data_IF_377651858745
#
_entry.id   IF_377651858745
#
_cell.length_a   1.000
_cell.length_b   1.000
_cell.length_c   1.000
_cell.angle_alpha   90.00
_cell.angle_beta   90.00
_cell.angle_gamma   90.00
#
_symmetry.space_group_name_H-M   'P 1'
#
loop_
_entity.id
_entity.type
_entity.pdbx_description
1 polymer ?
#
# COMPACT_ATOMS: atom_id res chain seq x y z
N UNK A 1 -0.58 5.78 -51.47
CA UNK A 1 -1.37 4.42 -50.28
C UNK A 1 -0.37 3.88 -49.30
N UNK A 2 1.16 3.88 -49.00
CA UNK A 2 2.07 3.46 -48.10
C UNK A 2 2.23 4.31 -46.63
N UNK A 3 1.93 6.03 -47.75
CA UNK A 3 2.29 6.57 -45.91
C UNK A 3 1.13 7.03 -44.98
N UNK A 4 0.42 6.09 -45.02
CA UNK A 4 -0.80 5.93 -44.12
C UNK A 4 -1.98 7.27 -43.88
N UNK A 5 -1.70 8.39 -44.94
CA UNK A 5 -2.67 9.20 -44.80
C UNK A 5 -4.11 8.78 -45.03
N UNK A 6 -4.39 7.95 -46.24
CA UNK A 6 -5.79 8.21 -46.30
C UNK A 6 -6.30 7.02 -45.73
N UNK A 7 -7.58 6.79 -45.37
CA UNK A 7 -8.36 6.07 -44.63
C UNK A 7 -8.73 4.96 -45.79
N UNK A 8 -8.68 3.94 -45.54
CA UNK A 8 -9.25 2.62 -46.48
C UNK A 8 -10.33 2.07 -45.17
N UNK A 9 -11.57 1.72 -44.76
CA UNK A 9 -12.39 0.85 -44.03
C UNK A 9 -11.92 -0.72 -44.69
N UNK A 10 -12.21 -1.36 -43.43
CA UNK A 10 -11.56 -2.38 -43.91
C UNK A 10 -10.28 -3.20 -44.28
N UNK A 11 -9.06 -2.10 -43.71
CA UNK A 11 -8.15 -2.38 -43.95
C UNK A 11 -7.21 -1.56 -43.00
N UNK A 12 -7.00 0.07 -43.03
CA UNK A 12 -6.39 0.80 -42.02
C UNK A 12 -6.77 1.37 -41.18
N UNK A 13 -8.33 1.15 -40.87
CA UNK A 13 -9.16 1.94 -39.70
C UNK A 13 -8.55 1.49 -38.45
N UNK A 14 -9.57 1.98 -37.43
CA UNK A 14 -9.15 1.43 -35.66
C UNK A 14 -9.33 -0.11 -36.02
N UNK A 15 -11.00 -0.28 -36.07
CA UNK A 15 -11.67 -1.67 -35.60
C UNK A 15 -10.92 -2.37 -36.26
N UNK A 16 -10.14 -2.67 -37.89
CA UNK A 16 -9.92 -3.55 -38.30
C UNK A 16 -8.08 -3.62 -37.79
N UNK A 17 -7.35 -3.28 -37.70
CA UNK A 17 -6.21 -2.93 -36.98
C UNK A 17 -5.92 -3.38 -35.39
N UNK A 18 -7.07 -2.97 -35.28
CA UNK A 18 -6.99 -2.47 -33.75
C UNK A 18 -8.03 -2.83 -32.70
N UNK A 19 -8.74 -4.59 -32.80
CA UNK A 19 -10.12 -4.68 -32.64
C UNK A 19 -10.62 -4.86 -31.54
N UNK A 20 -9.92 -5.11 -30.54
CA UNK A 20 -9.76 -4.84 -28.96
C UNK A 20 -10.00 -3.21 -28.28
N UNK A 21 -9.15 -2.30 -29.16
CA UNK A 21 -9.57 -1.14 -28.69
C UNK A 21 -10.93 -0.30 -29.45
N UNK A 22 -10.80 -1.25 -30.41
CA UNK A 22 -12.48 -0.89 -31.33
C UNK A 22 -13.91 -1.46 -29.96
N UNK A 23 -13.53 -2.68 -29.14
CA UNK A 23 -14.47 -2.74 -28.37
C UNK A 23 -14.54 -2.26 -27.47
N UNK A 24 -13.42 -1.22 -27.43
CA UNK A 24 -13.30 0.07 -25.66
C UNK A 24 -14.17 1.76 -26.48
N UNK A 25 -14.42 1.59 -27.29
CA UNK A 25 -15.25 2.48 -28.09
C UNK A 25 -16.70 2.59 -27.54
N UNK A 26 -16.36 4.42 -26.87
CA UNK A 26 -17.74 4.37 -26.42
C UNK A 26 -18.54 5.34 -27.35
N UNK A 27 -20.15 4.94 -26.97
CA UNK A 27 -21.47 4.89 -27.67
C UNK A 27 -21.44 6.61 -27.67
N UNK A 28 -20.80 7.17 -27.13
CA UNK A 28 -20.56 8.60 -26.77
C UNK A 28 -20.30 9.70 -27.93
N UNK A 29 -19.83 8.71 -28.57
CA UNK A 29 -18.48 9.09 -29.63
C UNK A 29 -19.69 9.06 -30.85
N UNK A 30 -20.35 8.98 -30.66
CA UNK A 30 -22.20 8.68 -32.10
C UNK A 30 -21.96 10.31 -32.56
N UNK A 31 -22.07 10.25 -33.96
CA UNK A 31 -21.55 9.49 -35.50
C UNK A 31 -20.52 8.84 -35.19
N UNK A 32 -19.32 9.18 -34.95
CA UNK A 32 -18.04 8.72 -34.89
C UNK A 32 -17.62 7.46 -34.75
N UNK A 33 -17.26 6.57 -35.38
CA UNK A 33 -17.50 4.93 -35.67
C UNK A 33 -15.64 4.72 -35.55
N UNK A 34 -15.40 3.35 -34.74
CA UNK A 34 -13.73 3.23 -35.08
C UNK A 34 -13.44 2.66 -36.13
N UNK A 35 -13.93 2.24 -36.93
CA UNK A 35 -14.15 2.22 -38.55
C UNK A 35 -13.71 3.25 -39.73
N UNK A 36 -14.20 4.87 -39.37
CA UNK A 36 -13.76 5.59 -39.81
C UNK A 36 -12.93 6.61 -39.18
N UNK A 37 -11.41 6.07 -38.97
CA UNK A 37 -10.70 7.04 -37.83
C UNK A 37 -9.23 5.85 -38.45
N UNK A 38 -8.10 6.25 -38.04
CA UNK A 38 -6.88 5.19 -38.37
C UNK A 38 -6.24 5.04 -36.90
N UNK A 39 -4.97 4.66 -36.99
CA UNK A 39 -4.22 4.80 -35.63
C UNK A 39 -3.52 5.62 -35.72
N UNK A 40 -3.26 6.43 -36.41
CA UNK A 40 -2.84 7.67 -36.28
C UNK A 40 -3.22 8.89 -35.67
N UNK A 41 -4.67 8.98 -35.36
CA UNK A 41 -5.79 10.06 -35.15
C UNK A 41 -5.09 11.19 -33.94
N UNK A 42 -4.82 12.15 -34.54
CA UNK A 42 -4.60 12.93 -32.77
C UNK A 42 -6.02 13.47 -32.55
N UNK A 43 -7.58 12.66 -32.66
CA UNK A 43 -9.41 13.14 -31.83
C UNK A 43 -8.90 12.44 -31.12
N UNK A 44 -9.22 13.41 -29.87
CA UNK A 44 -9.62 13.09 -28.32
C UNK A 44 -10.95 12.59 -28.59
N UNK A 45 -11.26 11.06 -28.27
CA UNK A 45 -12.68 10.63 -27.88
C UNK A 45 -12.97 9.85 -26.92
N UNK A 46 -13.97 9.51 -26.71
CA UNK A 46 -14.31 8.71 -25.27
C UNK A 46 -14.20 7.16 -25.27
N UNK A 47 -13.62 6.34 -24.30
CA UNK A 47 -12.85 5.24 -24.51
C UNK A 47 -13.70 4.62 -23.12
N UNK A 48 -14.35 3.66 -23.01
CA UNK A 48 -15.17 2.64 -22.33
C UNK A 48 -14.23 1.24 -21.58
N UNK A 49 -13.73 1.61 -20.38
CA UNK A 49 -13.01 0.56 -20.17
C UNK A 49 -13.39 -1.13 -19.89
N UNK A 50 -12.89 -2.14 -20.46
CA UNK A 50 -13.94 -3.25 -20.34
C UNK A 50 -13.93 -4.30 -18.93
N UNK A 51 -12.74 -3.72 -18.47
CA UNK A 51 -12.66 -3.90 -16.96
C UNK A 51 -13.32 -3.17 -15.98
N UNK A 52 -13.56 -2.39 -15.78
CA UNK A 52 -14.26 -1.80 -15.07
C UNK A 52 -15.06 -0.54 -15.14
N UNK A 53 -15.46 -0.48 -16.46
CA UNK A 53 -16.50 0.25 -16.93
C UNK A 53 -16.32 1.89 -16.92
N UNK A 54 -14.99 2.45 -16.61
CA UNK A 54 -15.32 3.79 -16.63
C UNK A 54 -14.88 4.21 -17.63
N UNK A 55 -15.39 5.33 -17.59
CA UNK A 55 -15.69 6.21 -19.38
C UNK A 55 -14.76 7.47 -19.30
N UNK A 56 -13.73 7.59 -20.19
CA UNK A 56 -13.01 8.70 -20.03
C UNK A 56 -12.65 8.94 -21.81
N UNK A 57 -12.05 10.17 -22.20
CA UNK A 57 -11.50 10.86 -22.87
C UNK A 57 -10.03 10.71 -23.11
N UNK A 58 -9.76 10.38 -24.05
CA UNK A 58 -7.90 10.24 -24.80
C UNK A 58 -7.89 9.97 -26.41
N UNK A 59 -6.60 10.26 -26.41
CA UNK A 59 -6.47 10.75 -28.10
C UNK A 59 -6.32 9.17 -28.24
N UNK A 60 -6.58 8.69 -29.56
CA UNK A 60 -6.60 7.58 -30.43
C UNK A 60 -5.17 6.80 -30.46
N UNK A 61 -4.29 8.02 -30.92
CA UNK A 61 -2.55 7.79 -31.06
C UNK A 61 -2.10 7.42 -29.59
N UNK A 62 -2.70 7.59 -28.36
CA UNK A 62 -2.11 7.55 -27.62
C UNK A 62 -2.82 6.09 -26.74
N UNK A 63 -4.04 5.87 -27.34
CA UNK A 63 -4.56 4.57 -26.91
C UNK A 63 -3.51 3.23 -27.68
N UNK A 64 -3.42 3.53 -28.84
CA UNK A 64 -2.60 3.15 -29.67
C UNK A 64 -1.31 2.51 -28.82
N UNK A 65 -0.10 3.49 -28.72
CA UNK A 65 0.79 3.50 -28.18
C UNK A 65 0.83 2.82 -26.50
N UNK A 66 -0.30 2.57 -26.23
CA UNK A 66 -0.56 1.46 -24.90
C UNK A 66 -0.93 2.39 -23.69
N UNK A 67 -1.63 3.80 -23.94
CA UNK A 67 -1.82 4.49 -22.71
C UNK A 67 -3.44 3.18 -21.95
N UNK A 68 -3.67 3.05 -20.76
CA UNK A 68 -4.41 2.43 -20.21
C UNK A 68 -5.49 3.31 -19.18
N UNK A 69 -6.70 2.53 -19.43
CA UNK A 69 -7.75 3.20 -18.22
C UNK A 69 -7.33 3.87 -17.32
N UNK A 70 -7.56 5.46 -16.66
CA UNK A 70 -6.64 5.39 -15.95
C UNK A 70 -6.97 5.09 -14.24
N UNK A 71 -8.20 4.57 -13.89
CA UNK A 71 -9.04 4.29 -13.32
C UNK A 71 -8.08 2.66 -13.07
N UNK A 72 -7.94 1.72 -13.91
CA UNK A 72 -7.01 0.64 -13.66
C UNK A 72 -5.57 0.82 -13.82
N UNK A 73 -5.25 1.73 -13.76
CA UNK A 73 -3.75 1.78 -13.77
C UNK A 73 -3.66 3.46 -12.37
N UNK A 74 -4.61 3.53 -11.55
CA UNK A 74 -4.93 4.12 -10.31
C UNK A 74 -4.26 5.61 -10.05
N UNK A 75 -4.54 5.81 -11.44
CA UNK A 75 -4.19 7.52 -12.04
C UNK A 75 -5.79 8.53 -11.59
N UNK A 76 -6.45 7.62 -11.43
CA UNK A 76 -8.17 8.30 -11.15
C UNK A 76 -8.65 7.37 -9.95
N UNK A 77 -9.30 7.71 -9.63
CA UNK A 77 -10.40 7.13 -8.37
C UNK A 77 -11.79 6.74 -9.04
N UNK A 78 -12.64 5.80 -9.16
CA UNK A 78 -13.83 5.40 -9.04
C UNK A 78 -14.53 4.66 -8.28
N UNK A 79 -15.24 5.27 -7.64
CA UNK A 79 -16.12 4.88 -6.82
C UNK A 79 -16.72 4.01 -6.21
N UNK A 80 -16.66 2.48 -5.56
CA UNK A 80 -17.05 1.31 -5.38
C UNK A 80 -16.36 0.06 -6.45
N UNK A 81 -14.84 0.90 -6.62
CA UNK A 81 -14.05 0.23 -7.46
C UNK A 81 -12.86 -0.16 -6.82
N UNK A 82 -11.80 1.28 -7.15
CA UNK A 82 -10.70 1.12 -6.38
C UNK A 82 -10.27 2.37 -5.31
N UNK A 83 -11.43 2.81 -4.91
CA UNK A 83 -11.32 3.43 -3.75
C UNK A 83 -10.79 2.93 -2.46
N UNK A 84 -10.48 3.83 -2.03
CA UNK A 84 -9.90 3.18 -0.47
C UNK A 84 -11.15 2.51 0.26
N UNK A 85 -12.03 2.88 0.69
CA UNK A 85 -13.04 2.45 1.30
C UNK A 85 -13.60 1.05 0.91
N UNK A 86 -13.36 0.56 -0.72
CA UNK A 86 -13.89 -0.57 -1.28
C UNK A 86 -12.72 -1.43 -1.10
N UNK A 87 -11.49 -1.06 -1.52
CA UNK A 87 -10.20 -1.98 -1.58
C UNK A 87 -9.54 -2.47 0.05
N UNK A 88 -9.87 -1.31 0.73
CA UNK A 88 -9.17 -1.90 1.94
C UNK A 88 -9.87 -1.01 3.46
N UNK A 89 -11.58 -1.75 3.38
CA UNK A 89 -12.44 -1.40 4.58
C UNK A 89 -12.36 -1.40 5.71
N UNK A 90 -10.99 -2.41 6.22
CA UNK A 90 -10.88 -2.97 7.57
C UNK A 90 -9.93 -1.35 8.26
N UNK A 91 -9.55 -0.39 6.84
CA UNK A 91 -8.75 0.32 7.45
C UNK A 91 -9.85 2.01 8.13
N UNK A 92 -10.89 1.42 7.35
CA UNK A 92 -11.91 2.80 7.84
C UNK A 92 -11.98 2.86 9.44
N UNK A 93 -11.82 1.52 10.50
CA UNK A 93 -11.76 1.89 11.12
C UNK A 93 -11.12 2.54 12.61
N UNK A 94 -9.52 2.57 11.90
CA UNK A 94 -9.02 3.89 11.93
C UNK A 94 -8.40 4.66 11.43
N UNK A 95 -9.60 5.08 10.56
CA UNK A 95 -9.79 6.64 9.92
C UNK A 95 -10.33 7.82 11.06
N UNK A 96 -9.58 8.83 11.40
CA UNK A 96 -9.85 9.80 12.22
C UNK A 96 -10.78 10.62 11.35
N UNK A 97 -12.19 10.37 11.21
CA UNK A 97 -13.27 10.73 10.69
C UNK A 97 -13.35 12.75 11.11
N UNK A 98 -12.52 13.22 12.30
CA UNK A 98 -12.58 14.42 12.99
C UNK A 98 -11.58 15.31 12.40
N UNK A 99 -10.54 14.65 12.18
CA UNK A 99 -9.07 15.36 11.69
C UNK A 99 -9.20 15.14 10.40
N UNK A 100 -9.78 14.27 9.66
CA UNK A 100 -9.68 13.92 8.11
C UNK A 100 -11.25 14.86 7.72
N UNK A 101 -11.62 16.33 8.32
CA UNK A 101 -13.04 16.37 7.54
C UNK A 101 -13.42 16.60 6.27
N UNK A 102 -11.82 16.92 5.73
CA UNK A 102 -11.62 17.26 4.39
C UNK A 102 -11.56 16.19 3.22
N UNK A 103 -11.53 14.96 4.00
CA UNK A 103 -10.93 13.88 2.88
C UNK A 103 -11.73 12.63 2.66
N UNK A 104 -12.39 12.18 1.90
CA UNK A 104 -13.25 11.26 2.10
C UNK A 104 -12.60 9.94 1.32
N UNK A 105 -12.58 8.84 2.05
CA UNK A 105 -11.65 7.62 1.55
C UNK A 105 -12.10 6.60 0.17
N UNK A 106 -13.65 7.38 0.03
CA UNK A 106 -14.53 6.79 -1.23
C UNK A 106 -13.87 7.79 -2.03
N UNK A 107 -12.87 8.40 -2.30
CA UNK A 107 -12.70 9.40 -2.98
C UNK A 107 -10.79 9.40 -3.45
N UNK A 108 -10.19 8.72 -2.54
CA UNK A 108 -8.40 8.31 -2.53
C UNK A 108 -8.45 6.84 -2.83
N UNK A 109 -7.64 6.51 -3.48
CA UNK A 109 -7.28 5.07 -4.15
C UNK A 109 -5.94 4.68 -3.20
N UNK A 110 -5.83 3.26 -2.92
CA UNK A 110 -5.18 2.65 -2.11
C UNK A 110 -3.47 2.98 -2.27
N UNK A 111 -3.18 3.28 -3.40
CA UNK A 111 -1.71 3.98 -3.77
C UNK A 111 -1.63 5.38 -3.47
N UNK A 112 -2.43 5.85 -2.70
CA UNK A 112 -2.77 7.53 -2.80
C UNK A 112 -1.51 8.21 -1.62
N UNK A 113 -0.73 8.91 -2.25
CA UNK A 113 0.20 9.69 -1.56
C UNK A 113 0.06 10.54 -0.68
N UNK A 114 -1.77 10.70 -0.44
CA UNK A 114 -2.27 11.61 0.46
C UNK A 114 -1.98 11.17 2.56
N UNK A 115 -1.56 12.27 2.82
CA UNK A 115 -1.44 12.04 4.26
C UNK A 115 -2.45 12.26 4.59
N UNK A 116 -3.25 11.41 5.78
CA UNK A 116 -4.26 11.74 6.37
C UNK A 116 -3.63 10.94 8.25
N UNK A 117 -4.85 11.73 8.69
CA UNK A 117 -4.99 11.22 9.92
C UNK A 117 -5.63 9.79 10.05
N UNK A 118 -4.78 8.85 10.99
CA UNK A 118 -5.18 7.55 11.50
C UNK A 118 -5.41 7.59 13.20
N UNK A 119 -5.89 6.68 13.55
CA UNK A 119 -6.43 6.61 14.99
C UNK A 119 -6.34 4.90 14.86
N UNK A 120 -5.18 4.01 15.75
CA UNK A 120 -4.61 2.85 15.85
C UNK A 120 -5.62 2.49 17.04
N UNK A 121 -5.96 1.20 17.33
CA UNK A 121 -7.21 0.22 18.02
C UNK A 121 -6.43 0.62 19.64
N UNK A 122 -4.95 1.24 19.78
CA UNK A 122 -4.40 1.82 21.22
C UNK A 122 -5.14 3.16 21.80
N UNK A 123 -5.82 3.99 20.53
CA UNK A 123 -6.30 5.55 20.77
C UNK A 123 -4.88 6.13 20.41
N UNK A 124 -3.67 5.94 19.96
CA UNK A 124 -2.84 6.92 19.36
C UNK A 124 -3.14 7.85 18.16
N UNK A 125 -3.14 9.11 17.02
CA UNK A 125 -3.50 9.37 16.21
C UNK A 125 -2.55 9.91 16.27
N UNK A 126 -2.18 9.30 14.26
CA UNK A 126 -0.81 9.73 13.66
C UNK A 126 -1.15 9.80 12.37
N UNK A 127 -0.30 10.58 11.60
CA UNK A 127 -0.19 11.10 10.40
C UNK A 127 0.48 9.77 9.48
N UNK A 128 -0.03 9.51 8.69
CA UNK A 128 0.54 8.55 7.33
C UNK A 128 0.13 8.77 5.85
N UNK A 129 0.93 8.23 5.11
CA UNK A 129 0.29 8.59 3.40
C UNK A 129 -0.43 6.98 3.43
N UNK A 130 -1.74 7.39 3.09
CA UNK A 130 -2.83 6.00 2.30
C UNK A 130 -1.83 4.64 1.93
N UNK A 131 -1.37 5.31 1.17
CA UNK A 131 -0.07 4.36 0.22
C UNK A 131 0.50 3.05 1.76
N UNK A 132 1.00 4.29 2.45
CA UNK A 132 2.08 3.49 3.59
C UNK A 132 1.21 2.65 4.16
N UNK A 133 -0.04 2.66 4.57
CA UNK A 133 -0.94 2.10 5.20
C UNK A 133 -1.46 0.78 4.13
N UNK A 134 -1.71 1.03 3.09
CA UNK A 134 -2.40 -0.17 2.14
C UNK A 134 -1.52 -0.71 1.50
N UNK A 135 -0.41 -0.34 0.95
CA UNK A 135 0.73 -0.88 0.33
C UNK A 135 2.14 -1.90 1.49
N UNK A 136 2.15 -0.56 1.68
CA UNK A 136 3.53 -1.09 2.60
C UNK A 136 3.05 -1.74 4.39
N UNK A 137 1.49 -1.98 4.28
CA UNK A 137 1.15 -2.26 5.68
C UNK A 137 1.83 -1.24 7.07
N UNK A 138 2.35 -0.32 6.87
CA UNK A 138 2.71 0.14 7.78
C UNK A 138 1.76 0.44 9.66
N UNK A 139 2.02 -0.18 10.31
CA UNK A 139 1.49 0.57 11.74
C UNK A 139 1.50 1.63 12.57
N UNK A 140 0.75 1.97 13.98
CA UNK A 140 1.19 3.36 14.71
C UNK A 140 2.82 3.32 14.93
N UNK A 141 3.31 4.10 14.52
CA UNK A 141 4.88 4.64 14.91
C UNK A 141 5.43 4.55 16.57
N UNK A 142 3.93 5.03 17.03
CA UNK A 142 4.10 4.52 18.67
C UNK A 142 3.77 3.19 19.23
N UNK A 143 2.43 2.43 18.85
CA UNK A 143 2.73 1.29 18.82
C UNK A 143 4.31 0.75 18.88
N UNK A 144 4.65 0.53 17.35
CA UNK A 144 5.33 0.22 17.07
C UNK A 144 7.31 -0.02 18.14
N UNK A 145 7.12 1.54 18.43
CA UNK A 145 8.08 2.17 19.70
C UNK A 145 8.33 1.28 20.68
N UNK A 146 6.93 1.49 21.33
CA UNK A 146 6.01 0.63 22.66
C UNK A 146 6.45 -0.49 22.52
N UNK A 147 6.36 -1.12 21.53
CA UNK A 147 6.42 -2.71 21.03
C UNK A 147 7.69 -3.13 21.06
N UNK A 148 8.75 -2.30 20.55
CA UNK A 148 9.74 -2.62 20.49
C UNK A 148 10.84 -2.56 21.44
N UNK A 149 10.21 -1.72 22.55
CA UNK A 149 11.09 -1.78 24.02
C UNK A 149 10.10 -2.45 24.73
N UNK A 150 9.45 -3.07 24.82
CA UNK A 150 8.64 -3.89 25.69
C UNK A 150 8.66 -5.28 25.87
N UNK A 151 9.38 -5.81 24.14
CA UNK A 151 9.02 -7.06 24.19
C UNK A 151 10.40 -7.84 24.03
N UNK A 152 11.22 -7.24 24.52
CA UNK A 152 12.19 -7.92 24.56
C UNK A 152 12.28 -8.03 26.16
N UNK A 153 11.76 -7.32 27.52
CA UNK A 153 11.62 -7.78 28.04
C UNK A 153 10.49 -9.07 28.30
N UNK A 154 9.68 -8.87 27.71
CA UNK A 154 8.67 -9.95 27.57
C UNK A 154 9.04 -11.45 26.85
N UNK A 155 9.58 -11.44 26.53
CA UNK A 155 10.35 -12.52 25.45
C UNK A 155 11.32 -13.02 26.77
N UNK A 156 12.24 -12.40 27.30
CA UNK A 156 13.06 -13.57 28.65
C UNK A 156 12.03 -13.62 29.91
N UNK A 157 10.98 -13.11 29.98
CA UNK A 157 10.12 -13.37 31.06
C UNK A 157 9.68 -14.39 30.59
N UNK A 158 9.23 -14.49 29.77
CA UNK A 158 8.27 -15.67 29.02
C UNK A 158 9.67 -16.90 29.26
N UNK A 159 10.92 -16.91 28.45
CA UNK A 159 11.97 -17.86 28.83
C UNK A 159 11.76 -18.29 29.77
N UNK A 160 12.35 -16.95 30.52
CA UNK A 160 13.15 -17.83 32.12
C UNK A 160 11.72 -18.26 33.02
N UNK A 161 10.72 -17.85 32.59
CA UNK A 161 9.32 -18.59 33.69
C UNK A 161 9.80 -20.09 33.13
N UNK A 162 9.54 -20.00 31.67
CA UNK A 162 9.78 -21.62 30.92
C UNK A 162 10.73 -22.62 31.57
N UNK A 163 11.59 -21.66 31.73
CA UNK A 163 12.68 -22.70 32.46
C UNK A 163 13.13 -22.63 33.67
N UNK A 164 11.83 -21.80 34.25
CA UNK A 164 12.40 -21.85 36.38
C UNK A 164 13.13 -21.50 36.15
N UNK A 165 13.81 -19.98 35.54
CA UNK A 165 15.13 -19.64 36.04
C UNK A 165 14.87 -18.44 37.21
N UNK A 166 15.43 -17.74 37.68
CA UNK A 166 15.25 -16.51 38.34
C UNK A 166 15.54 -15.40 37.47
N UNK A 167 14.45 -14.23 37.70
CA UNK A 167 14.42 -13.26 37.23
C UNK A 167 14.37 -12.03 38.33
N UNK A 168 16.04 -10.92 38.42
CA UNK A 168 16.24 -9.95 38.65
C UNK A 168 15.41 -8.51 37.97
N UNK A 169 14.98 -7.48 38.49
CA UNK A 169 14.20 -6.00 37.05
C UNK A 169 15.09 -5.40 38.24
N UNK A 170 15.70 -4.44 37.54
CA UNK A 170 15.91 -2.96 37.75
C UNK A 170 17.23 -3.46 39.10
N UNK A 171 17.99 -4.12 38.51
CA UNK A 171 18.82 -4.59 39.77
C UNK A 171 20.55 -3.37 39.27
N UNK A 172 20.94 -2.63 40.25
CA UNK A 172 22.28 -1.82 40.30
C UNK A 172 23.47 -2.98 40.82
N UNK A 173 23.05 -3.88 41.65
CA UNK A 173 24.28 -4.89 42.55
C UNK A 173 25.01 -5.35 41.66
N UNK A 174 25.37 -5.81 40.23
CA UNK A 174 26.21 -6.91 39.76
C UNK A 174 26.93 -6.21 39.28
N UNK A 175 27.40 -5.14 38.47
CA UNK A 175 28.16 -4.47 37.52
C UNK A 175 28.15 -2.76 38.39
N UNK A 176 27.37 -2.35 39.09
CA UNK A 176 27.30 -0.83 39.49
C UNK A 176 26.64 0.40 38.36
N UNK A 177 26.08 -0.67 37.62
CA UNK A 177 25.23 0.10 36.61
C UNK A 177 23.29 -0.49 36.61
N UNK A 178 22.91 0.43 36.12
CA UNK A 178 21.03 0.07 36.44
C UNK A 178 21.24 -1.33 35.09
N UNK A 179 20.51 -2.29 35.18
CA UNK A 179 20.41 -3.45 34.69
C UNK A 179 18.61 -3.41 34.81
N UNK A 180 18.24 -3.24 33.92
CA UNK A 180 16.46 -3.44 33.74
C UNK A 180 16.21 -4.84 33.60
N UNK A 181 16.79 -6.28 33.04
CA UNK A 181 16.06 -7.19 33.34
C UNK A 181 17.75 -8.29 33.23
N UNK A 182 18.32 -8.89 34.76
CA UNK A 182 18.63 -9.70 34.65
C UNK A 182 18.55 -11.93 35.25
N UNK A 183 18.72 -12.42 34.31
CA UNK A 183 18.75 -13.88 34.53
C UNK A 183 20.08 -14.15 35.12
N UNK A 184 20.18 -14.23 36.81
CA UNK A 184 21.10 -15.00 37.40
C UNK A 184 21.61 -16.07 37.40
N UNK A 185 21.05 -17.17 36.82
CA UNK A 185 21.07 -18.55 36.49
C UNK A 185 21.84 -18.68 35.38
N UNK A 186 21.81 -17.75 34.37
CA UNK A 186 22.20 -17.61 32.70
C UNK A 186 23.70 -16.43 32.92
N UNK A 187 23.07 -15.45 33.99
CA UNK A 187 24.61 -14.50 33.87
C UNK A 187 24.13 -13.36 32.59
N UNK A 188 22.97 -13.23 32.26
CA UNK A 188 22.42 -12.48 30.78
C UNK A 188 21.88 -11.70 31.35
N UNK A 189 22.33 -10.45 31.01
CA UNK A 189 21.64 -8.93 31.26
C UNK A 189 20.95 -8.52 30.24
N UNK A 190 19.78 -8.17 30.05
CA UNK A 190 19.26 -7.45 29.26
C UNK A 190 18.78 -6.10 29.31
N UNK A 191 19.45 -4.94 28.28
CA UNK A 191 19.15 -3.60 28.23
C UNK A 191 17.50 -3.62 26.68
N UNK A 192 17.33 -2.36 27.03
CA UNK A 192 16.11 -2.32 26.08
C UNK A 192 16.53 -1.37 25.08
N UNK A 193 17.60 -1.01 25.05
CA UNK A 193 18.01 -0.08 23.84
C UNK A 193 18.89 -1.42 23.17
N UNK A 194 18.26 -2.73 22.59
CA UNK A 194 19.19 -3.38 21.79
C UNK A 194 19.28 -2.67 20.46
N UNK A 195 19.65 -2.50 19.30
CA UNK A 195 19.91 -2.58 17.94
C UNK A 195 19.56 -3.70 17.65
N UNK A 196 19.47 -3.68 16.20
CA UNK A 196 18.72 -4.90 15.67
C UNK A 196 19.79 -6.16 15.27
N UNK A 197 21.47 -5.64 15.30
CA UNK A 197 22.48 -6.29 14.94
C UNK A 197 22.75 -7.05 16.38
N UNK A 198 22.25 -6.84 17.67
CA UNK A 198 22.20 -7.22 18.84
C UNK A 198 21.00 -8.60 19.01
N UNK A 199 19.81 -8.51 18.25
CA UNK A 199 18.48 -8.95 18.59
C UNK A 199 19.36 -10.43 17.48
N UNK A 200 20.17 -10.91 16.57
CA UNK A 200 20.38 -11.71 15.46
C UNK A 200 21.79 -12.17 16.91
N UNK A 201 22.26 -11.71 17.08
CA UNK A 201 23.57 -12.54 17.86
C UNK A 201 22.83 -13.26 19.19
N UNK A 202 21.79 -12.85 19.87
CA UNK A 202 20.75 -13.90 20.78
C UNK A 202 20.59 -14.29 20.39
N UNK A 203 19.72 -14.68 18.85
CA UNK A 203 19.10 -15.76 18.52
C UNK A 203 19.84 -16.53 18.07
N UNK A 204 21.07 -16.00 17.74
CA UNK A 204 22.18 -17.81 17.32
C UNK A 204 22.82 -17.30 18.63
N UNK A 205 23.00 -17.28 19.91
CA UNK A 205 23.08 -17.80 21.00
C UNK A 205 22.33 -18.82 21.44
N UNK A 206 20.65 -18.24 21.38
CA UNK A 206 19.84 -19.23 21.72
C UNK A 206 19.79 -20.56 20.93
N UNK A 207 20.32 -20.47 19.83
CA UNK A 207 19.89 -21.34 18.27
C UNK A 207 21.03 -22.54 18.83
N UNK A 208 22.43 -22.13 19.14
CA UNK A 208 23.50 -23.28 19.75
C UNK A 208 23.43 -23.85 21.01
N UNK A 209 22.21 -23.92 21.85
CA UNK A 209 22.24 -24.49 22.84
C UNK A 209 21.24 -25.48 22.72
N UNK A 210 20.70 -25.81 21.73
CA UNK A 210 19.80 -26.92 21.54
C UNK A 210 20.75 -28.22 21.03
#
# INVERSE_FOLDING_TARGET
>A
YCSGQILLKGFNDLATVYPQLAEEWSERNFPLMPDTINEKSRRNVWWKCRQCGYEWKSVVHARVKGANCPVCADRAVLTGYNDLATTDPQLLDQWDYLRNSGYNPNKLSRGSMQSVWWKCSCGHSYKAKVSERTIEANGCRVCEQEYRSVLPRLLVMYYAKKNCLKVETNTETIIGLPIETYIADEKLAIESEIQAEDIECLKEHLCKQR
#
